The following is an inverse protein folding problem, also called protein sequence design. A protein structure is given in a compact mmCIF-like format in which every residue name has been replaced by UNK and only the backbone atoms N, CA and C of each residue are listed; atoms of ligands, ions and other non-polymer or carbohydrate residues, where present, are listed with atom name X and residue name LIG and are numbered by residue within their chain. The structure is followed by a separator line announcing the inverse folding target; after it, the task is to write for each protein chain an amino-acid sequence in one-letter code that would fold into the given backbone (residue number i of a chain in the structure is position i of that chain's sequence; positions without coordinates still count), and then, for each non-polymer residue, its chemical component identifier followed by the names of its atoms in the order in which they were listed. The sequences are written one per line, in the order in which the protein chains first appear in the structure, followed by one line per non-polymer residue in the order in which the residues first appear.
data_IF_641374513671
#
_entry.id   IF_641374513671
#
_cell.length_a   1.000
_cell.length_b   1.000
_cell.length_c   1.000
_cell.angle_alpha   90.00
_cell.angle_beta   90.00
_cell.angle_gamma   90.00
#
_symmetry.space_group_name_H-M   'P 1'
#
loop_
_entity.id
_entity.type
_entity.pdbx_description
1 polymer ?
#
# COMPACT_ATOMS: atom_id res chain seq x y z
N UNK A 1 11.33 50.21 28.74
CA UNK A 1 11.03 48.92 29.31
C UNK A 1 11.48 48.06 28.50
N UNK A 2 12.50 47.23 29.11
CA UNK A 2 13.01 46.01 28.86
C UNK A 2 12.09 44.76 28.64
N UNK A 3 12.11 44.23 27.53
CA UNK A 3 11.61 42.96 26.67
C UNK A 3 11.85 42.10 26.71
N UNK A 4 11.56 40.61 27.18
CA UNK A 4 11.55 39.63 27.32
C UNK A 4 11.16 38.59 26.62
N UNK A 5 11.83 37.50 25.99
CA UNK A 5 11.23 36.83 25.74
C UNK A 5 10.30 35.79 26.11
N UNK A 6 9.10 35.71 25.77
CA UNK A 6 8.06 34.38 26.32
C UNK A 6 8.17 33.28 26.14
N UNK A 7 9.55 32.72 25.03
CA UNK A 7 9.64 31.12 25.06
C UNK A 7 10.57 31.04 25.95
N UNK A 8 11.75 31.95 26.09
CA UNK A 8 13.38 31.64 26.89
C UNK A 8 13.80 32.33 27.97
N UNK A 9 12.67 33.68 28.14
CA UNK A 9 12.92 34.37 29.15
C UNK A 9 14.49 35.62 28.91
N UNK A 10 14.76 35.19 27.81
CA UNK A 10 16.28 36.16 27.51
C UNK A 10 15.37 37.43 27.24
N UNK A 11 16.28 38.82 27.85
CA UNK A 11 16.32 39.67 27.44
C UNK A 11 16.41 40.32 25.95
N UNK A 12 15.24 41.06 25.42
CA UNK A 12 15.75 41.43 23.89
C UNK A 12 15.80 42.81 23.74
N UNK A 13 17.25 42.63 22.84
CA UNK A 13 17.21 44.10 22.32
C UNK A 13 16.18 45.12 21.15
N UNK A 14 16.04 46.04 22.03
CA UNK A 14 15.04 47.01 20.94
C UNK A 14 15.52 46.58 19.06
N UNK A 15 14.03 46.29 18.73
CA UNK A 15 13.98 45.90 17.22
C UNK A 15 14.50 44.94 16.64
N UNK A 16 15.05 43.69 17.47
CA UNK A 16 14.92 42.44 16.89
C UNK A 16 14.04 41.45 17.26
N UNK A 17 13.50 41.35 15.63
CA UNK A 17 12.59 40.35 14.80
C UNK A 17 12.37 38.62 15.33
N UNK A 18 13.40 38.80 16.07
CA UNK A 18 13.72 37.08 16.25
C UNK A 18 14.82 37.13 17.66
N UNK A 19 14.52 36.08 18.90
CA UNK A 19 15.27 35.70 19.52
C UNK A 19 16.88 35.08 18.88
N UNK A 20 17.85 36.04 19.47
CA UNK A 20 18.79 35.65 18.92
C UNK A 20 19.50 34.14 19.63
N UNK A 21 18.67 33.19 20.69
CA UNK A 21 18.65 32.30 21.70
C UNK A 21 18.32 31.18 21.16
N UNK A 22 16.81 30.91 21.02
CA UNK A 22 15.94 30.29 20.67
C UNK A 22 15.38 30.45 19.38
N UNK A 23 15.35 31.72 18.56
CA UNK A 23 14.50 31.13 17.21
C UNK A 23 13.38 32.12 17.31
N UNK A 24 12.56 32.03 18.26
CA UNK A 24 11.24 32.62 18.45
C UNK A 24 11.13 34.10 18.30
N UNK A 25 10.12 34.49 17.51
CA UNK A 25 9.94 35.55 16.94
C UNK A 25 9.97 36.33 18.02
N UNK A 26 10.20 37.69 18.02
CA UNK A 26 10.21 38.74 18.98
C UNK A 26 8.65 39.33 18.97
N UNK A 27 7.85 38.93 20.44
CA UNK A 27 6.60 39.51 20.40
C UNK A 27 6.20 41.28 19.65
N UNK A 28 5.24 40.47 18.71
CA UNK A 28 4.66 41.98 18.18
C UNK A 28 3.62 42.10 18.75
N UNK A 29 3.07 43.19 18.96
CA UNK A 29 1.82 43.88 20.23
C UNK A 29 0.94 43.47 19.16
N UNK A 30 -0.20 42.91 19.85
CA UNK A 30 -1.64 42.69 18.67
C UNK A 30 -1.77 43.76 18.51
N UNK A 31 -2.07 43.77 16.66
CA UNK A 31 -2.69 44.39 15.98
C UNK A 31 -3.98 44.42 16.23
N UNK A 32 -5.28 45.09 16.46
CA UNK A 32 -6.43 45.08 16.50
C UNK A 32 -6.57 44.62 15.23
N UNK A 33 -7.53 43.68 15.40
CA UNK A 33 -8.13 42.94 14.38
C UNK A 33 -9.22 43.92 13.49
N UNK A 34 -8.48 44.48 12.36
CA UNK A 34 -9.73 44.55 11.63
C UNK A 34 -10.34 43.53 10.98
N UNK A 35 -11.31 43.34 10.67
CA UNK A 35 -12.20 42.21 9.78
C UNK A 35 -11.91 42.03 8.64
N UNK A 36 -10.76 41.15 8.45
CA UNK A 36 -10.51 41.24 6.66
C UNK A 36 -11.70 39.95 6.39
N UNK A 37 -12.37 41.12 5.28
CA UNK A 37 -13.26 40.34 4.55
C UNK A 37 -12.44 38.99 3.47
N UNK A 38 -12.48 37.83 4.01
CA UNK A 38 -11.79 36.95 2.99
C UNK A 38 -12.76 36.34 1.67
N UNK A 39 -12.11 36.74 0.13
CA UNK A 39 -13.33 36.07 -0.96
C UNK A 39 -13.56 35.34 -0.43
N UNK A 40 -14.69 34.84 -0.16
CA UNK A 40 -15.72 33.60 -0.21
C UNK A 40 -15.17 32.96 -1.24
N UNK A 41 -14.11 32.11 -1.14
CA UNK A 41 -14.09 30.58 -1.60
C UNK A 41 -15.16 29.83 -1.40
N UNK A 42 -15.98 29.59 -2.29
CA UNK A 42 -17.57 28.69 -2.77
C UNK A 42 -17.04 27.30 -2.78
N UNK A 43 -16.77 26.77 -1.61
CA UNK A 43 -16.79 25.11 -1.49
C UNK A 43 -17.49 25.11 -2.07
N UNK A 44 -17.53 24.68 -3.45
CA UNK A 44 -18.47 23.67 -4.17
C UNK A 44 -18.37 22.40 -3.38
N UNK A 45 -19.04 22.39 -2.24
CA UNK A 45 -19.60 21.08 -1.84
C UNK A 45 -19.16 20.19 -2.60
N UNK A 46 -18.39 19.12 -2.76
CA UNK A 46 -18.04 18.02 -3.57
C UNK A 46 -19.18 17.07 -2.31
N UNK A 47 -20.14 17.09 -2.63
CA UNK A 47 -20.98 15.88 -2.56
C UNK A 47 -19.77 15.10 -3.22
N UNK A 48 -19.44 13.99 -2.14
CA UNK A 48 -19.11 12.71 -2.46
C UNK A 48 -20.44 11.76 -2.90
N UNK A 49 -19.96 12.11 -4.57
CA UNK A 49 -21.44 11.22 -5.61
C UNK A 49 -21.63 9.54 -4.92
N UNK A 50 -22.60 9.68 -3.77
CA UNK A 50 -22.36 8.24 -3.06
C UNK A 50 -22.11 7.22 -4.10
N UNK A 51 -21.17 6.28 -3.54
CA UNK A 51 -20.38 5.30 -4.30
C UNK A 51 -21.13 4.72 -4.96
N UNK A 52 -21.30 5.10 -6.50
CA UNK A 52 -22.04 4.32 -7.08
C UNK A 52 -21.84 2.94 -7.27
N UNK A 53 -22.53 2.08 -6.11
CA UNK A 53 -21.82 1.03 -5.99
C UNK A 53 -22.12 0.30 -7.04
N UNK A 54 -20.99 -0.29 -7.69
CA UNK A 54 -20.57 -1.41 -8.85
C UNK A 54 -22.07 -2.22 -8.68
N UNK A 55 -22.10 -2.59 -7.31
CA UNK A 55 -23.49 -3.37 -7.55
C UNK A 55 -24.61 -3.30 -8.20
N UNK A 56 -24.89 -2.07 -8.42
CA UNK A 56 -26.13 -1.87 -9.21
C UNK A 56 -25.51 -1.99 -10.74
N UNK A 57 -24.96 -1.54 -11.02
CA UNK A 57 -24.10 -1.92 -12.46
C UNK A 57 -23.85 -3.42 -12.72
N UNK A 58 -22.90 -3.85 -11.95
CA UNK A 58 -22.55 -5.43 -12.01
C UNK A 58 -24.11 -6.32 -12.33
N UNK A 59 -25.26 -6.35 -10.98
CA UNK A 59 -26.80 -6.68 -11.22
C UNK A 59 -27.11 -6.12 -12.77
N UNK A 60 -26.95 -5.09 -13.44
CA UNK A 60 -27.93 -4.59 -14.10
C UNK A 60 -26.87 -5.66 -15.48
N UNK A 61 -25.71 -5.89 -15.54
CA UNK A 61 -24.75 -6.51 -16.29
C UNK A 61 -24.91 -7.87 -16.42
N UNK A 62 -24.78 -8.92 -14.73
CA UNK A 62 -25.52 -10.20 -14.78
C UNK A 62 -26.75 -10.57 -15.00
N UNK A 63 -27.66 -9.80 -14.97
CA UNK A 63 -28.98 -9.98 -15.29
C UNK A 63 -29.20 -9.51 -17.23
N UNK A 64 -28.76 -8.38 -17.53
CA UNK A 64 -28.81 -8.42 -18.89
C UNK A 64 -28.21 -9.72 -19.40
N UNK A 65 -27.40 -10.86 -19.00
CA UNK A 65 -26.27 -12.20 -19.86
C UNK A 65 -27.76 -13.30 -19.18
N UNK A 66 -28.11 -12.90 -17.93
CA UNK A 66 -29.35 -13.80 -17.34
C UNK A 66 -30.86 -14.11 -17.95
N UNK A 67 -31.04 -12.80 -18.41
CA UNK A 67 -32.80 -12.47 -19.12
C UNK A 67 -32.51 -12.42 -20.78
N UNK A 68 -31.33 -12.19 -21.30
CA UNK A 68 -31.34 -12.31 -22.84
C UNK A 68 -31.44 -13.43 -23.30
N UNK A 69 -30.85 -14.72 -22.74
CA UNK A 69 -31.35 -15.69 -23.11
C UNK A 69 -32.73 -16.69 -22.77
N UNK A 70 -33.06 -15.90 -21.73
CA UNK A 70 -34.54 -16.59 -21.09
C UNK A 70 -35.75 -15.79 -21.98
N UNK A 71 -35.19 -14.64 -22.58
CA UNK A 71 -35.87 -13.81 -23.40
C UNK A 71 -35.79 -14.08 -25.12
N UNK A 72 -34.62 -14.69 -25.36
CA UNK A 72 -34.63 -16.10 -26.77
C UNK A 72 -35.38 -17.12 -26.49
N UNK A 73 -35.37 -17.87 -25.31
CA UNK A 73 -36.22 -18.89 -25.06
C UNK A 73 -37.61 -18.84 -25.45
N UNK A 74 -38.29 -17.60 -24.46
CA UNK A 74 -39.09 -17.42 -24.27
C UNK A 74 -40.05 -16.54 -26.32
N UNK A 75 -39.38 -16.02 -26.76
CA UNK A 75 -39.11 -15.89 -28.13
C UNK A 75 -39.19 -16.85 -28.89
N UNK A 76 -38.61 -17.90 -28.93
CA UNK A 76 -38.79 -19.05 -29.73
C UNK A 76 -39.61 -20.05 -29.65
N UNK A 77 -40.30 -20.27 -28.18
CA UNK A 77 -41.21 -20.79 -27.65
C UNK A 77 -42.88 -20.13 -28.09
N UNK A 78 -42.58 -18.85 -27.95
CA UNK A 78 -43.25 -17.96 -28.50
C UNK A 78 -43.66 -17.98 -30.20
N UNK A 79 -43.15 -18.58 -30.61
CA UNK A 79 -42.90 -19.08 -32.42
C UNK A 79 -43.63 -20.38 -32.38
N UNK A 80 -43.00 -21.44 -31.32
CA UNK A 80 -43.41 -22.52 -32.02
C UNK A 80 -44.89 -22.98 -31.08
N UNK A 81 -45.86 -22.07 -30.75
CA UNK A 81 -46.77 -22.21 -30.42
C UNK A 81 -47.83 -21.26 -30.74
N UNK A 82 -48.16 -20.56 -31.68
CA UNK A 82 -49.07 -20.15 -32.17
C UNK A 82 -49.87 -20.41 -33.53
N UNK A 83 -51.14 -19.97 -33.19
CA UNK A 83 -52.16 -20.23 -34.65
C UNK A 83 -51.97 -18.56 -35.30
N UNK A 84 -51.91 -18.36 -36.85
CA UNK A 84 -52.28 -17.36 -37.10
C UNK A 84 -52.41 -15.92 -36.97
N UNK A 85 -51.35 -14.51 -36.81
CA UNK A 85 -52.05 -13.21 -36.56
C UNK A 85 -50.84 -12.45 -36.48
N UNK A 86 -49.77 -12.53 -35.58
CA UNK A 86 -48.74 -11.33 -35.16
C UNK A 86 -46.87 -12.39 -35.77
N UNK A 87 -47.11 -12.51 -36.97
CA UNK A 87 -45.71 -13.17 -37.62
C UNK A 87 -44.34 -12.01 -37.57
N UNK A 88 -45.02 -11.05 -38.22
CA UNK A 88 -43.86 -9.83 -37.88
C UNK A 88 -43.29 -9.52 -36.56
N UNK A 89 -43.89 -9.47 -35.29
CA UNK A 89 -43.53 -8.80 -34.35
C UNK A 89 -42.44 -10.14 -33.54
N UNK A 90 -42.62 -11.35 -33.64
CA UNK A 90 -41.73 -12.33 -32.93
C UNK A 90 -40.85 -13.25 -33.76
N UNK A 91 -41.15 -12.41 -35.04
CA UNK A 91 -39.95 -12.86 -36.16
C UNK A 91 -38.74 -11.56 -35.61
N UNK A 92 -38.88 -10.45 -35.53
CA UNK A 92 -38.26 -9.31 -34.48
C UNK A 92 -38.13 -9.73 -33.67
N UNK A 93 -38.23 -9.99 -32.51
CA UNK A 93 -38.16 -10.50 -31.17
C UNK A 93 -36.90 -11.59 -31.29
N UNK A 94 -36.59 -12.60 -32.27
CA UNK A 94 -35.80 -13.76 -32.29
C UNK A 94 -34.86 -13.14 -32.56
N UNK A 95 -35.05 -12.05 -33.97
CA UNK A 95 -33.36 -11.58 -34.38
C UNK A 95 -32.91 -10.59 -33.76
N UNK A 96 -33.42 -10.10 -32.67
CA UNK A 96 -33.22 -8.75 -32.02
C UNK A 96 -32.27 -9.42 -30.96
N UNK A 97 -33.16 -10.50 -30.54
CA UNK A 97 -32.49 -11.36 -29.11
C UNK A 97 -31.36 -12.63 -29.62
N UNK A 98 -31.11 -12.60 -30.77
CA UNK A 98 -30.29 -13.79 -31.62
C UNK A 98 -28.85 -12.54 -31.57
N UNK A 99 -29.39 -11.22 -31.85
CA UNK A 99 -28.10 -10.34 -32.38
C UNK A 99 -27.60 -9.78 -31.38
N UNK A 100 -28.35 -9.05 -30.08
CA UNK A 100 -27.95 -8.68 -29.06
C UNK A 100 -27.11 -10.16 -28.44
N UNK A 101 -27.67 -11.08 -28.23
CA UNK A 101 -26.69 -12.22 -27.79
C UNK A 101 -25.83 -12.72 -28.36
N UNK A 102 -25.50 -12.47 -29.28
CA UNK A 102 -24.68 -12.85 -30.27
C UNK A 102 -23.15 -11.39 -29.75
N UNK A 103 -23.57 -10.31 -30.27
CA UNK A 103 -22.77 -9.18 -29.82
C UNK A 103 -22.41 -9.22 -27.81
N UNK A 104 -23.47 -9.84 -26.92
CA UNK A 104 -22.80 -9.95 -25.89
C UNK A 104 -21.63 -10.56 -25.71
N UNK A 105 -21.92 -12.08 -26.31
CA UNK A 105 -21.17 -12.76 -26.25
C UNK A 105 -19.47 -12.40 -26.99
N UNK A 106 -19.64 -11.96 -28.06
CA UNK A 106 -18.26 -10.91 -28.59
C UNK A 106 -17.68 -10.19 -27.50
N UNK A 107 -18.75 -9.25 -27.23
CA UNK A 107 -18.29 -8.83 -26.34
C UNK A 107 -17.42 -8.70 -24.42
N UNK A 108 -18.25 -9.52 -24.57
CA UNK A 108 -17.93 -10.66 -22.99
C UNK A 108 -16.51 -11.66 -23.42
N UNK A 109 -15.97 -12.23 -25.10
CA UNK A 109 -14.80 -12.98 -25.25
C UNK A 109 -13.81 -12.32 -25.34
N UNK A 110 -14.33 -10.38 -25.40
CA UNK A 110 -12.72 -9.66 -25.22
C UNK A 110 -12.47 -8.88 -24.05
N UNK A 111 -13.92 -8.42 -22.82
CA UNK A 111 -13.31 -7.71 -22.12
C UNK A 111 -13.11 -8.89 -20.48
N UNK A 112 -13.50 -10.00 -20.56
CA UNK A 112 -13.17 -10.69 -19.31
C UNK A 112 -11.65 -10.89 -19.53
N UNK A 113 -11.16 -11.48 -20.90
CA UNK A 113 -9.44 -11.73 -20.41
C UNK A 113 -8.85 -10.40 -20.41
N UNK A 114 -9.41 -9.30 -20.86
CA UNK A 114 -8.48 -8.18 -20.95
C UNK A 114 -8.89 -7.72 -19.22
N UNK A 115 -10.04 -7.66 -18.85
CA UNK A 115 -10.34 -7.33 -17.57
C UNK A 115 -9.26 -8.32 -15.97
N UNK A 116 -8.82 -9.45 -16.52
CA UNK A 116 -7.80 -10.31 -15.92
C UNK A 116 -6.94 -9.70 -15.60
N UNK A 117 -5.97 -9.32 -16.91
CA UNK A 117 -4.77 -8.71 -17.17
C UNK A 117 -4.50 -7.46 -16.55
N UNK A 118 -6.11 -6.67 -16.34
CA UNK A 118 -5.75 -5.31 -15.83
C UNK A 118 -6.06 -5.40 -13.90
N UNK A 119 -6.85 -5.82 -13.55
CA UNK A 119 -6.73 -6.76 -12.32
C UNK A 119 -5.31 -7.54 -11.75
N UNK A 120 -4.71 -8.10 -12.58
CA UNK A 120 -3.42 -8.61 -11.80
C UNK A 120 -1.96 -7.39 -12.24
N UNK A 121 -2.38 -6.71 -12.96
CA UNK A 121 -1.16 -5.42 -13.01
C UNK A 121 -1.66 -4.80 -12.41
N UNK A 122 -3.03 -4.31 -11.84
CA UNK A 122 -3.44 -3.43 -10.89
C UNK A 122 -2.58 -3.90 -9.08
N UNK A 123 -2.91 -5.22 -9.09
CA UNK A 123 -2.87 -6.21 -7.66
C UNK A 123 -1.16 -6.05 -7.61
N UNK A 124 -0.36 -6.10 -8.46
CA UNK A 124 0.88 -5.61 -8.59
C UNK A 124 1.71 -4.49 -8.17
N UNK A 125 0.57 -3.50 -9.44
CA UNK A 125 1.50 -2.22 -8.39
C UNK A 125 1.15 -1.67 -7.70
N UNK A 126 0.00 -2.07 -7.02
CA UNK A 126 -0.57 -1.93 -5.49
C UNK A 126 0.70 -2.71 -4.67
N UNK A 127 1.10 -4.02 -4.92
CA UNK A 127 2.00 -4.58 -3.83
C UNK A 127 3.56 -4.28 -4.06
N UNK A 128 3.66 -3.26 -5.39
CA UNK A 128 4.77 -2.52 -5.31
C UNK A 128 5.01 -1.43 -4.63
N UNK A 129 3.82 -0.72 -4.46
CA UNK A 129 4.00 0.46 -3.61
C UNK A 129 3.91 0.16 -2.10
N UNK A 130 3.34 -0.75 -1.67
CA UNK A 130 3.50 -1.64 -0.35
C UNK A 130 4.87 -1.85 -0.17
N UNK A 131 5.57 -2.40 -0.66
CA UNK A 131 7.07 -2.81 -0.26
C UNK A 131 8.18 -1.62 -0.80
N UNK A 132 7.58 -0.36 -1.65
CA UNK A 132 8.14 0.83 -1.59
C UNK A 132 7.84 1.71 -0.07
N UNK A 133 6.72 1.01 0.70
CA UNK A 133 6.17 2.14 1.68
C UNK A 133 7.68 1.41 3.15
N UNK A 134 7.36 -0.12 2.87
CA UNK A 134 7.90 -0.70 3.99
C UNK A 134 9.45 -0.38 3.81
N UNK A 135 9.89 0.02 2.41
CA UNK A 135 11.64 0.20 2.34
C UNK A 135 12.09 1.62 2.97
N UNK A 136 10.90 2.20 3.19
CA UNK A 136 11.10 3.51 3.24
C UNK A 136 11.06 3.40 5.26
N UNK A 137 10.09 2.91 5.64
CA UNK A 137 9.48 2.88 6.55
C UNK A 137 10.60 1.89 7.67
N UNK A 138 11.03 1.02 6.93
CA UNK A 138 12.35 0.40 7.77
C UNK A 138 13.74 0.91 7.70
N UNK A 139 13.72 1.86 6.80
CA UNK A 139 15.11 2.87 6.66
C UNK A 139 15.02 4.50 7.38
N UNK A 140 13.93 4.56 7.85
CA UNK A 140 13.65 5.20 8.52
C UNK A 140 13.85 5.08 10.35
N UNK A 141 13.49 3.84 10.45
CA UNK A 141 13.62 3.13 11.74
C UNK A 141 15.13 2.72 12.23
N UNK A 142 15.90 2.67 11.30
CA UNK A 142 17.12 2.29 11.43
C UNK A 142 18.10 3.41 11.72
N UNK A 143 17.84 4.73 11.29
CA UNK A 143 18.10 5.91 10.55
C UNK A 143 17.81 6.38 12.70
N UNK A 144 16.59 6.12 12.68
CA UNK A 144 16.14 6.51 14.54
C UNK A 144 16.73 5.90 15.78
N UNK A 145 17.25 4.38 14.88
CA UNK A 145 18.04 3.29 16.08
C UNK A 145 19.51 3.82 16.18
N UNK A 146 20.24 4.25 15.22
CA UNK A 146 21.24 5.03 14.74
C UNK A 146 21.67 6.61 16.05
N UNK A 147 20.36 7.44 15.60
CA UNK A 147 20.28 8.00 16.66
C UNK A 147 20.40 7.80 18.29
N UNK A 148 19.42 6.69 18.35
CA UNK A 148 19.46 6.23 19.97
C UNK A 148 20.85 5.16 20.45
N UNK A 149 21.52 5.16 19.34
CA UNK A 149 23.34 4.87 19.59
C UNK A 149 23.07 3.59 19.56
N UNK A 150 22.43 2.66 18.58
CA UNK A 150 22.30 0.95 17.84
C UNK A 150 22.31 1.19 16.66
N UNK A 151 23.02 0.48 15.93
CA UNK A 151 22.60 0.96 14.70
C UNK A 151 23.86 0.05 13.79
N UNK A 152 23.33 -0.35 12.56
CA UNK A 152 23.73 -1.20 11.65
C UNK A 152 25.69 -0.96 11.54
N UNK A 153 26.37 -2.31 11.66
CA UNK A 153 27.83 -1.28 11.10
C UNK A 153 27.86 -1.35 9.66
N UNK A 154 28.91 -0.46 9.07
CA UNK A 154 29.05 -0.18 7.95
C UNK A 154 29.42 -1.21 6.79
N UNK A 155 28.70 -1.44 5.82
CA UNK A 155 29.29 -2.43 4.76
C UNK A 155 28.94 -3.95 5.21
N UNK A 156 27.95 -4.30 6.12
CA UNK A 156 27.56 -5.06 6.28
C UNK A 156 25.96 -5.60 5.65
N UNK A 157 25.59 -6.85 5.56
CA UNK A 157 24.46 -6.98 5.39
C UNK A 157 23.44 -7.94 6.13
N UNK A 158 22.65 -7.46 5.85
CA UNK A 158 21.38 -8.43 7.21
C UNK A 158 20.15 -8.50 6.09
N UNK A 159 19.50 -9.94 6.89
CA UNK A 159 18.50 -10.02 6.09
C UNK A 159 17.27 -10.33 7.12
N UNK A 160 15.80 -9.40 7.33
CA UNK A 160 14.83 -10.28 7.92
C UNK A 160 13.78 -10.70 7.18
N UNK A 161 13.49 -11.44 7.92
CA UNK A 161 12.16 -12.12 7.63
C UNK A 161 10.77 -11.61 8.50
N UNK A 162 10.38 -11.06 8.17
CA UNK A 162 8.68 -10.30 8.55
C UNK A 162 7.32 -10.89 8.51
N UNK A 163 6.36 -11.08 9.33
CA UNK A 163 5.23 -11.64 9.03
C UNK A 163 3.87 -11.18 10.24
N UNK A 164 3.01 -11.07 9.22
CA UNK A 164 1.64 -10.25 9.73
C UNK A 164 0.96 -11.70 9.77
N UNK A 165 0.24 -11.92 10.90
CA UNK A 165 -0.81 -13.03 11.01
C UNK A 165 -2.03 -12.68 12.07
N UNK A 166 -3.34 -12.24 11.76
CA UNK A 166 -3.99 -11.47 12.30
C UNK A 166 -3.64 -10.80 13.58
N UNK A 167 -3.30 -9.94 13.10
CA UNK A 167 -2.87 -8.35 13.76
C UNK A 167 -1.50 -8.42 14.30
N UNK A 168 -0.90 -9.82 14.58
CA UNK A 168 0.47 -10.37 15.11
C UNK A 168 1.33 -10.33 14.03
N UNK A 169 2.19 -9.02 14.82
CA UNK A 169 3.64 -9.09 13.82
C UNK A 169 4.94 -10.04 14.49
N UNK A 170 5.74 -10.79 13.61
CA UNK A 170 7.27 -11.48 14.10
C UNK A 170 8.00 -10.61 12.95
N UNK A 171 9.48 -10.64 13.82
CA UNK A 171 10.39 -10.68 12.99
C UNK A 171 11.96 -11.34 13.35
N UNK A 172 12.18 -12.13 12.26
CA UNK A 172 13.52 -12.62 12.56
C UNK A 172 14.93 -11.89 13.52
N UNK A 173 15.25 -12.53 14.46
CA UNK A 173 16.44 -12.07 14.83
C UNK A 173 17.69 -11.54 14.21
N UNK A 174 18.04 -10.53 14.23
CA UNK A 174 19.63 -9.80 13.45
C UNK A 174 20.76 -10.86 13.91
N UNK A 175 21.47 -11.01 13.15
CA UNK A 175 22.88 -11.60 12.84
C UNK A 175 23.61 -10.20 14.42
N UNK A 176 24.10 -10.12 15.83
CA UNK A 176 24.32 -9.49 16.28
C UNK A 176 25.76 -8.58 16.05
N UNK A 177 26.34 -9.98 15.15
CA UNK A 177 27.49 -9.24 14.65
C UNK A 177 27.75 -7.91 13.76
N UNK A 178 26.45 -7.99 12.70
CA UNK A 178 25.95 -6.90 11.71
C UNK A 178 25.75 -5.46 12.52
N UNK A 179 25.65 -5.74 13.88
CA UNK A 179 25.20 -4.11 14.45
C UNK A 179 25.99 -3.86 15.28
N UNK A 180 25.81 -2.49 15.72
CA UNK A 180 26.54 -2.21 16.98
C UNK A 180 25.75 -1.63 18.09
N UNK A 181 26.26 -1.37 19.76
CA UNK A 181 25.03 -0.96 19.96
C UNK A 181 26.29 0.65 21.61
N UNK A 182 25.85 1.25 21.06
CA UNK A 182 26.89 1.84 22.60
C UNK A 182 25.97 2.00 24.05
N UNK A 183 24.60 1.40 24.21
CA UNK A 183 24.18 1.78 25.14
C UNK A 183 22.98 0.27 25.41
N UNK A 184 21.93 0.23 26.41
CA UNK A 184 21.42 -0.82 26.51
C UNK A 184 20.14 -1.28 25.48
N UNK A 185 20.23 -0.95 24.37
CA UNK A 185 19.50 -1.13 23.53
C UNK A 185 20.33 -2.06 22.46
N UNK A 186 19.86 -3.15 21.46
CA UNK A 186 20.80 -3.57 20.87
C UNK A 186 19.86 -4.90 19.66
N UNK A 187 20.11 -4.93 18.59
CA UNK A 187 19.69 -5.62 17.63
C UNK A 187 20.13 -7.41 17.53
N UNK A 188 19.14 -8.75 17.40
CA UNK A 188 19.90 -9.73 17.60
C UNK A 188 18.90 -10.51 18.50
N UNK A 189 18.07 -10.16 18.74
CA UNK A 189 16.71 -10.61 19.37
C UNK A 189 15.15 -10.88 18.61
N UNK A 190 14.46 -12.00 17.86
CA UNK A 190 13.69 -12.15 16.98
C UNK A 190 12.50 -11.47 17.84
N UNK A 191 11.87 -10.83 17.39
CA UNK A 191 11.03 -10.18 17.79
C UNK A 191 9.65 -10.56 17.25
N UNK A 192 8.22 -10.49 18.42
CA UNK A 192 6.65 -10.82 18.43
C UNK A 192 6.00 -10.17 19.25
N UNK A 193 4.70 -9.81 18.66
CA UNK A 193 3.79 -9.24 19.29
C UNK A 193 2.27 -8.66 18.46
N UNK A 194 1.53 -8.38 18.83
CA UNK A 194 0.30 -7.28 18.60
C UNK A 194 0.89 -5.58 18.49
N UNK A 195 0.41 -4.63 17.83
CA UNK A 195 1.24 -3.45 18.08
C UNK A 195 1.26 -3.70 19.64
N UNK A 196 0.09 -2.61 20.41
CA UNK A 196 -0.12 -2.80 21.44
C UNK A 196 0.72 -3.86 22.88
N UNK A 197 0.97 -5.02 22.40
CA UNK A 197 2.04 -5.20 23.35
C UNK A 197 3.82 -5.11 22.95
N UNK A 198 3.76 -4.65 22.19
CA UNK A 198 5.23 -4.61 21.41
C UNK A 198 5.66 -3.32 22.25
N UNK A 199 4.66 -2.29 21.88
CA UNK A 199 4.94 -0.81 22.40
C UNK A 199 5.31 -1.07 24.21
N UNK A 200 5.09 -2.51 24.51
CA UNK A 200 5.75 -2.34 26.16
C UNK A 200 6.43 -2.97 26.40
N UNK A 201 7.43 -3.21 25.67
CA UNK A 201 8.54 -4.32 25.48
C UNK A 201 9.80 -3.37 25.70
N UNK A 202 10.67 -4.10 26.36
CA UNK A 202 12.22 -3.52 26.52
C UNK A 202 12.76 -2.65 24.52
N UNK A 203 13.00 -1.61 24.68
CA UNK A 203 13.59 -1.05 23.64
C UNK A 203 14.97 -2.20 22.81
N UNK A 204 14.06 -2.82 21.62
CA UNK A 204 15.26 -3.21 20.47
C UNK A 204 15.20 -2.78 19.36
N UNK A 205 16.32 -3.33 18.54
CA UNK A 205 16.15 -2.75 17.40
C UNK A 205 14.98 -3.38 16.36
N UNK A 206 14.58 -4.80 16.78
CA UNK A 206 13.65 -6.00 16.10
C UNK A 206 12.47 -5.39 16.29
N UNK A 207 12.05 -4.66 17.94
CA UNK A 207 10.99 -4.14 18.29
C UNK A 207 10.27 -2.62 17.59
N UNK A 208 11.12 -2.18 17.52
CA UNK A 208 11.22 -0.90 16.92
C UNK A 208 10.89 -0.98 15.29
N UNK A 209 11.19 -1.88 14.75
CA UNK A 209 11.20 -2.00 13.37
C UNK A 209 9.78 -2.97 13.36
N UNK A 210 9.39 -3.97 14.02
CA UNK A 210 7.61 -4.16 14.21
C UNK A 210 6.84 -2.84 14.39
N UNK A 211 7.18 -1.80 15.31
CA UNK A 211 6.39 -1.13 15.97
C UNK A 211 6.33 0.28 14.66
N UNK A 212 7.24 0.84 13.48
CA UNK A 212 7.55 1.25 12.53
C UNK A 212 6.28 0.62 11.77
N UNK A 213 6.33 -0.73 11.65
CA UNK A 213 5.98 -1.32 10.47
C UNK A 213 4.57 -1.53 10.73
N UNK A 214 3.78 -2.29 11.91
CA UNK A 214 2.58 -1.88 12.24
C UNK A 214 2.14 -0.90 12.18
N UNK A 215 2.59 0.42 12.66
CA UNK A 215 1.77 1.62 12.79
C UNK A 215 1.71 2.38 11.28
N UNK A 216 2.35 1.90 10.33
CA UNK A 216 2.44 2.73 9.19
C UNK A 216 1.61 1.50 8.28
N UNK A 217 1.28 0.47 8.72
CA UNK A 217 0.81 -0.30 8.06
C UNK A 217 -0.57 -1.26 8.44
N UNK A 218 -1.19 -0.41 9.24
CA UNK A 218 -2.46 -1.04 10.29
C UNK A 218 -3.51 -1.78 9.73
N UNK A 219 -4.12 -1.86 8.40
CA UNK A 219 -4.98 -2.51 8.01
C UNK A 219 -3.99 -4.09 7.44
N UNK A 220 -2.99 -4.50 7.55
CA UNK A 220 -2.45 -5.49 6.92
C UNK A 220 -2.53 -6.70 8.69
N UNK A 221 -3.38 -7.41 7.56
CA UNK A 221 -3.77 -8.58 8.99
C UNK A 221 -3.02 -9.81 8.52
N UNK A 222 -2.55 -10.22 7.38
CA UNK A 222 -1.55 -11.11 6.70
C UNK A 222 -1.08 -10.66 5.99
N UNK A 223 0.21 -11.01 6.25
CA UNK A 223 1.29 -10.56 5.07
C UNK A 223 2.67 -11.43 5.22
N UNK A 224 3.33 -11.78 4.41
CA UNK A 224 5.02 -12.16 4.42
C UNK A 224 5.64 -11.04 3.66
N UNK A 225 6.86 -10.59 4.52
CA UNK A 225 7.78 -9.56 3.86
C UNK A 225 9.28 -10.20 4.29
N UNK A 226 9.95 -10.10 2.73
CA UNK A 226 11.57 -10.09 3.26
C UNK A 226 12.16 -9.09 3.11
N UNK A 227 12.70 -8.38 3.57
CA UNK A 227 13.70 -7.65 3.67
C UNK A 227 15.42 -7.22 3.36
N UNK A 228 16.24 -6.88 2.59
CA UNK A 228 17.51 -6.67 2.76
C UNK A 228 17.56 -5.23 3.21
N UNK A 229 18.69 -5.55 4.56
CA UNK A 229 19.19 -4.03 4.82
C UNK A 229 20.98 -4.17 4.30
N UNK A 230 21.02 -2.99 3.86
CA UNK A 230 22.93 -2.73 3.89
C UNK A 230 23.57 -1.68 4.04
N UNK A 231 24.39 -1.22 5.01
CA UNK A 231 24.98 0.14 5.22
C UNK A 231 24.05 0.79 5.85
N UNK A 232 23.22 0.18 6.64
CA UNK A 232 22.19 0.98 7.33
C UNK A 232 20.88 1.80 7.10
N UNK A 233 20.59 1.21 5.47
CA UNK A 233 19.36 0.85 4.90
C UNK A 233 18.64 -0.02 4.27
N UNK A 234 17.42 0.11 4.19
CA UNK A 234 16.50 -1.28 3.41
C UNK A 234 17.09 -0.71 2.01
N UNK A 235 17.72 -1.90 1.31
CA UNK A 235 17.95 -1.90 -0.33
C UNK A 235 17.01 -2.48 -0.94
N UNK A 236 16.17 -3.48 -0.04
CA UNK A 236 15.45 -4.59 -0.97
C UNK A 236 14.42 -4.79 -0.35
N UNK A 237 13.05 -5.01 -0.60
CA UNK A 237 12.27 -5.92 -0.02
C UNK A 237 11.52 -6.93 -0.89
N UNK A 238 10.70 -7.61 -0.89
CA UNK A 238 9.62 -8.99 -1.59
C UNK A 238 8.93 -8.62 -0.42
N UNK A 239 7.67 -8.23 -1.11
CA UNK A 239 6.37 -8.32 0.10
C UNK A 239 5.07 -9.23 -0.78
N UNK A 240 4.29 -10.12 -0.02
CA UNK A 240 2.98 -10.83 -0.47
C UNK A 240 2.52 -10.57 0.90
N UNK A 241 1.01 -10.57 0.14
CA UNK A 241 -0.61 -10.96 1.13
C UNK A 241 -1.31 -11.70 0.92
N UNK A 242 -0.82 -12.86 -0.21
CA UNK A 242 -1.25 -14.02 -0.43
C UNK A 242 -0.84 -15.62 0.74
N UNK A 243 -0.07 -14.98 1.17
CA UNK A 243 1.07 -16.26 1.80
C UNK A 243 0.92 -15.49 3.43
N UNK A 244 1.54 -16.67 4.73
CA UNK A 244 1.89 -16.37 6.30
C UNK A 244 3.09 -17.11 5.69
N UNK A 245 3.62 -17.80 4.76
CA UNK A 245 5.00 -18.93 5.10
C UNK A 245 5.79 -17.60 4.83
N UNK A 246 7.58 -17.81 5.42
CA UNK A 246 8.69 -17.57 4.97
C UNK A 246 8.48 -17.41 3.23
N UNK A 247 9.02 -16.29 2.50
CA UNK A 247 9.45 -15.96 1.16
C UNK A 247 11.07 -16.76 0.97
N UNK A 248 10.45 -17.42 -0.05
CA UNK A 248 11.86 -18.13 -0.51
C UNK A 248 12.57 -17.45 -1.61
N UNK A 249 13.81 -17.64 -1.35
CA UNK A 249 14.77 -16.79 -2.21
C UNK A 249 14.93 -17.66 -4.11
N UNK A 250 14.90 -16.88 -4.50
CA UNK A 250 14.53 -17.56 -6.41
C UNK A 250 13.24 -18.02 -6.46
N UNK A 251 12.27 -18.71 -5.49
CA UNK A 251 10.92 -18.74 -5.75
C UNK A 251 9.83 -17.90 -5.41
N UNK A 252 10.24 -17.16 -4.74
CA UNK A 252 8.97 -15.94 -4.20
C UNK A 252 9.98 -14.29 -4.36
N UNK A 253 11.20 -14.19 -4.52
CA UNK A 253 11.21 -13.47 -4.52
C UNK A 253 12.91 -13.63 -5.70
N UNK A 254 13.69 -12.93 -6.43
CA UNK A 254 14.78 -12.44 -6.97
C UNK A 254 15.96 -13.15 -5.91
N UNK A 255 17.36 -13.37 -6.38
CA UNK A 255 18.28 -13.45 -5.10
C UNK A 255 18.88 -12.05 -4.61
N UNK A 256 19.50 -12.21 -3.50
CA UNK A 256 20.22 -11.03 -2.75
C UNK A 256 21.58 -10.87 -3.45
N UNK A 257 21.87 -9.79 -3.63
CA UNK A 257 23.55 -9.88 -3.87
C UNK A 257 24.23 -9.21 -2.77
N UNK A 258 25.27 -9.08 -2.59
CA UNK A 258 26.85 -8.74 -0.91
C UNK A 258 26.28 -7.07 -0.88
N UNK A 259 25.53 -6.57 -1.63
CA UNK A 259 25.36 -4.95 -1.49
C UNK A 259 23.66 -5.23 -1.15
N UNK A 260 22.71 -6.02 -1.12
CA UNK A 260 21.46 -5.96 -0.57
C UNK A 260 20.33 -5.70 -1.70
N UNK A 261 21.10 -5.64 -2.69
CA UNK A 261 20.02 -5.32 -4.07
C UNK A 261 18.98 -6.89 -4.67
N UNK A 262 18.20 -6.42 -5.62
CA UNK A 262 17.81 -7.86 -6.05
C UNK A 262 18.43 -7.66 -7.54
N UNK A 263 19.09 -9.56 -7.89
CA UNK A 263 20.21 -10.15 -8.70
C UNK A 263 19.21 -11.00 -9.63
N UNK A 264 19.40 -11.38 -10.48
CA UNK A 264 19.01 -11.85 -11.15
C UNK A 264 17.31 -11.68 -11.36
N UNK A 265 16.93 -10.36 -11.87
CA UNK A 265 15.80 -9.78 -11.48
C UNK A 265 14.37 -10.39 -12.85
N UNK A 266 15.13 -10.12 -14.09
CA UNK A 266 14.97 -10.34 -15.67
C UNK A 266 14.68 -12.19 -15.46
N UNK A 267 15.33 -13.03 -15.06
CA UNK A 267 15.45 -13.69 -15.08
C UNK A 267 14.12 -14.76 -14.54
N UNK A 268 14.36 -14.27 -12.91
CA UNK A 268 13.28 -14.60 -12.33
C UNK A 268 11.81 -14.31 -12.13
N UNK A 269 11.39 -12.69 -13.20
CA UNK A 269 10.30 -12.54 -13.75
C UNK A 269 9.94 -13.36 -14.26
N UNK A 270 10.49 -14.10 -15.56
CA UNK A 270 9.73 -14.46 -16.46
C UNK A 270 9.72 -15.97 -15.90
N UNK A 271 9.73 -16.67 -15.02
CA UNK A 271 9.61 -18.21 -14.61
C UNK A 271 8.41 -17.41 -13.56
N UNK A 272 7.75 -16.26 -12.75
CA UNK A 272 7.08 -15.62 -12.16
C UNK A 272 6.10 -15.02 -12.09
N UNK A 273 5.90 -15.35 -13.92
CA UNK A 273 4.66 -14.21 -14.36
C UNK A 273 3.13 -14.11 -13.45
N UNK A 274 2.87 -14.75 -13.23
CA UNK A 274 1.78 -15.61 -12.30
C UNK A 274 1.53 -15.30 -11.50
N UNK A 275 2.68 -14.80 -10.18
CA UNK A 275 2.92 -14.46 -8.68
C UNK A 275 2.51 -13.22 -8.25
N UNK A 276 1.95 -12.53 -7.89
CA UNK A 276 1.63 -11.35 -6.95
C UNK A 276 2.65 -10.98 -5.43
N UNK A 277 3.82 -10.94 -5.88
CA UNK A 277 4.74 -10.48 -4.91
C UNK A 277 5.25 -8.69 -5.47
N UNK A 278 4.93 -8.13 -4.26
CA UNK A 278 5.24 -6.66 -4.14
C UNK A 278 6.82 -7.02 -4.33
N UNK A 279 7.97 -5.87 -5.33
CA UNK A 279 9.32 -5.82 -5.17
C UNK A 279 9.58 -4.34 -5.14
N UNK A 280 10.38 -4.08 -4.22
CA UNK A 280 11.47 -2.96 -4.20
C UNK A 280 13.02 -2.88 -4.23
N UNK A 281 14.00 -2.16 -4.93
CA UNK A 281 13.26 -1.55 -6.14
C UNK A 281 13.32 -2.64 -7.27
N UNK A 282 12.72 -2.15 -8.13
CA UNK A 282 12.46 -3.04 -9.50
C UNK A 282 13.62 -2.73 -10.26
N UNK A 283 14.51 -3.57 -10.21
CA UNK A 283 16.12 -3.10 -10.95
C UNK A 283 15.44 -3.86 -12.48
N UNK A 284 15.08 -2.75 -13.64
CA UNK A 284 15.27 -3.42 -14.72
C UNK A 284 16.58 -3.33 -15.47
N UNK A 285 17.16 -4.30 -15.81
CA UNK A 285 18.57 -4.32 -16.40
C UNK A 285 18.36 -5.11 -17.23
#
# INVERSE_FOLDING_TARGET
MPFFCGKCGTQLDDGTKFCTKCGAPADTPAAAQMPVQQPVYRQQYYQPEPPKSPALAICAFIFSFILAPVGLILGIVGLAKRNAGLKGMSVAAVIIGAIGTLLTLVLTAILVPSMLGYVNRSKQTSANTVAATIVRTVSLSLVDAENAGFGMKPGRLQEFDIKAVNGKWTVSAADPDNFFSNGTSSWGQSASGIYDDVVKMAPSGENELLLALADKLPDINKASIHIAVYDGRCTACAFSQETYNTLAESVDYPKINENGEFSDYSRWKDNNKSRIIGLFPIVTY
#
